data_IF_666282624813
#
_entry.id   IF_666282624813
#
_cell.length_a   1.000
_cell.length_b   1.000
_cell.length_c   1.000
_cell.angle_alpha   90.00
_cell.angle_beta   90.00
_cell.angle_gamma   90.00
#
_symmetry.space_group_name_H-M   'P 1'
#
loop_
_entity.id
_entity.type
_entity.pdbx_description
1 polymer ?
#
# COMPACT_ATOMS: atom_id res chain seq x y z
N UNK A 1 6.11 4.97 9.66
CA UNK A 1 6.18 4.97 10.92
C UNK A 1 3.97 4.60 10.98
N UNK A 2 3.65 3.48 11.29
CA UNK A 2 2.68 3.71 11.21
C UNK A 2 2.12 3.74 12.95
N UNK A 3 1.42 4.55 13.05
CA UNK A 3 0.91 4.73 14.63
C UNK A 3 -0.52 4.42 14.50
N UNK A 4 0.09 2.31 15.37
CA UNK A 4 -1.37 2.16 15.63
C UNK A 4 -1.77 2.71 16.74
N UNK A 5 -2.70 3.20 17.06
CA UNK A 5 -3.44 4.04 18.18
C UNK A 5 -4.63 2.40 18.84
N UNK A 6 -4.39 2.31 19.52
CA UNK A 6 -5.58 1.31 20.58
C UNK A 6 -5.97 1.77 21.35
N UNK A 7 -7.70 2.28 21.29
CA UNK A 7 -7.84 3.02 22.31
C UNK A 7 -8.53 2.00 23.22
N UNK A 8 -8.77 2.12 24.75
CA UNK A 8 -9.11 1.13 25.85
C UNK A 8 -9.83 2.58 26.43
N UNK A 9 -11.63 1.80 26.21
CA UNK A 9 -11.62 2.10 27.77
C UNK A 9 -12.09 1.31 29.00
N UNK A 10 -11.41 1.38 30.27
CA UNK A 10 -11.87 0.78 31.38
C UNK A 10 -13.43 0.09 31.53
N UNK A 11 -13.16 -1.63 31.58
CA UNK A 11 -14.21 -2.30 32.14
C UNK A 11 -14.59 -3.31 31.33
N UNK A 12 -13.64 -4.12 31.89
CA UNK A 12 -13.37 -5.57 31.52
C UNK A 12 -14.42 -6.36 30.63
N UNK A 13 -13.80 -5.76 29.47
CA UNK A 13 -13.74 -6.75 27.84
C UNK A 13 -12.76 -6.04 27.14
N UNK A 14 -11.76 -6.88 26.79
CA UNK A 14 -10.76 -6.68 25.89
C UNK A 14 -11.25 -6.14 24.35
N UNK A 15 -11.98 -5.02 24.08
CA UNK A 15 -12.39 -4.64 22.89
C UNK A 15 -10.61 -4.41 22.16
N UNK A 16 -10.50 -5.35 21.22
CA UNK A 16 -9.62 -5.00 20.32
C UNK A 16 -10.14 -4.08 19.06
N UNK A 17 -10.14 -3.02 19.43
CA UNK A 17 -10.45 -1.77 18.30
C UNK A 17 -9.11 -1.36 17.41
N UNK A 18 -9.17 -1.46 16.48
CA UNK A 18 -7.98 -0.96 15.89
C UNK A 18 -8.21 0.32 15.05
N UNK A 19 -7.86 1.49 15.03
CA UNK A 19 -7.86 2.27 14.27
C UNK A 19 -6.75 2.60 13.14
N UNK A 20 -6.80 3.15 11.95
CA UNK A 20 -5.81 3.26 10.83
C UNK A 20 -6.16 4.56 10.74
N UNK A 21 -5.17 5.62 11.05
CA UNK A 21 -5.40 6.78 11.12
C UNK A 21 -4.08 7.30 9.57
N UNK A 22 -5.02 7.44 8.19
CA UNK A 22 -4.04 8.42 6.91
C UNK A 22 -3.99 9.32 6.60
N UNK A 23 -3.52 10.51 7.20
CA UNK A 23 -3.69 11.84 6.96
C UNK A 23 -4.83 12.69 6.47
N UNK A 24 -5.92 11.90 5.84
CA UNK A 24 -7.00 12.18 6.11
C UNK A 24 -8.51 10.61 6.01
N UNK A 25 -8.08 9.79 5.49
CA UNK A 25 -8.88 8.62 5.91
C UNK A 25 -9.08 8.05 7.35
N UNK A 26 -9.99 7.18 7.63
CA UNK A 26 -9.76 6.29 8.63
C UNK A 26 -10.67 5.46 8.37
N UNK A 27 -9.57 4.45 8.56
CA UNK A 27 -10.47 3.06 8.83
C UNK A 27 -10.74 2.85 10.07
N UNK A 28 -11.92 2.08 10.20
CA UNK A 28 -12.69 1.62 11.69
C UNK A 28 -12.44 0.10 11.42
N UNK A 29 -11.97 -0.77 12.22
CA UNK A 29 -11.79 -1.82 12.01
C UNK A 29 -12.20 -2.75 13.66
N UNK A 30 -13.40 -2.53 14.03
CA UNK A 30 -13.95 -3.30 15.49
C UNK A 30 -15.01 -4.68 15.20
N UNK A 31 -14.44 -5.47 16.31
CA UNK A 31 -15.49 -6.59 16.27
C UNK A 31 -16.87 -6.85 16.64
N UNK A 32 -17.23 -5.53 17.30
CA UNK A 32 -18.91 -5.34 17.63
C UNK A 32 -19.56 -4.41 16.46
N UNK A 33 -20.66 -4.77 16.61
CA UNK A 33 -21.05 -3.93 15.39
C UNK A 33 -21.81 -2.61 16.26
N UNK A 34 -22.31 -2.73 18.06
CA UNK A 34 -22.44 -2.18 18.51
C UNK A 34 -20.97 -1.00 18.97
N UNK A 35 -20.39 -1.68 19.11
CA UNK A 35 -19.16 -0.61 19.50
C UNK A 35 -18.70 0.44 17.79
N UNK A 36 -19.17 -0.27 17.05
CA UNK A 36 -18.93 0.23 15.80
C UNK A 36 -19.69 1.69 15.74
N UNK A 37 -21.19 1.01 15.95
CA UNK A 37 -22.04 2.62 15.71
C UNK A 37 -22.20 3.14 16.77
N UNK A 38 -21.70 3.10 18.04
CA UNK A 38 -21.24 3.99 19.21
C UNK A 38 -19.69 5.07 18.54
N UNK A 39 -18.69 4.58 17.77
CA UNK A 39 -17.64 5.40 17.12
C UNK A 39 -18.47 6.15 16.09
N UNK A 40 -19.08 5.64 15.60
CA UNK A 40 -19.72 6.09 14.19
C UNK A 40 -20.34 7.83 14.92
N UNK A 41 -20.94 7.37 15.99
CA UNK A 41 -21.94 8.88 16.54
C UNK A 41 -20.83 9.59 17.29
N UNK A 42 -19.90 9.35 17.52
CA UNK A 42 -18.99 10.14 18.41
C UNK A 42 -18.07 11.00 17.55
N UNK A 43 -17.44 10.36 16.47
CA UNK A 43 -16.47 10.95 15.80
C UNK A 43 -17.35 12.37 14.80
N UNK A 44 -18.39 12.57 14.52
CA UNK A 44 -18.62 13.79 14.06
C UNK A 44 -18.84 14.61 14.76
N UNK A 45 -18.89 14.36 16.19
CA UNK A 45 -18.88 15.29 17.61
C UNK A 45 -17.63 16.49 17.56
N UNK A 46 -16.68 15.77 17.05
CA UNK A 46 -15.14 15.91 17.36
C UNK A 46 -14.70 16.67 16.23
N UNK A 47 -14.55 16.18 14.77
CA UNK A 47 -14.27 16.09 13.79
C UNK A 47 -15.50 16.13 12.48
N UNK A 48 -14.52 17.14 11.53
CA UNK A 48 -15.64 17.24 10.31
C UNK A 48 -15.28 16.04 9.75
N UNK A 49 -15.81 15.14 9.87
CA UNK A 49 -15.87 13.56 9.32
C UNK A 49 -16.99 13.17 8.40
N UNK A 50 -16.95 12.72 7.30
CA UNK A 50 -17.58 12.26 6.59
C UNK A 50 -17.61 10.47 6.36
N UNK A 51 -18.86 9.70 6.77
CA UNK A 51 -19.17 8.53 6.28
C UNK A 51 -19.28 7.74 4.93
N UNK A 52 -17.92 6.86 4.79
CA UNK A 52 -18.64 7.03 3.48
C UNK A 52 -18.95 5.19 3.06
N UNK A 53 -19.36 4.65 4.04
CA UNK A 53 -20.06 3.14 4.57
C UNK A 53 -18.84 2.54 4.41
N UNK A 54 -19.16 1.19 4.29
CA UNK A 54 -18.22 -0.11 4.52
C UNK A 54 -17.28 -0.27 3.55
N UNK A 55 -15.99 0.10 4.01
CA UNK A 55 -14.61 0.06 3.14
C UNK A 55 -14.28 -0.83 2.37
N UNK A 56 -14.66 -0.82 0.85
CA UNK A 56 -13.93 -1.85 -0.12
C UNK A 56 -12.95 -1.31 -0.64
N UNK A 57 -12.13 -0.46 -0.27
CA UNK A 57 -11.00 -0.15 -0.80
C UNK A 57 -10.30 1.02 0.38
N UNK A 58 -8.83 0.44 0.78
CA UNK A 58 -8.37 1.65 1.66
C UNK A 58 -6.72 1.53 1.17
N UNK A 59 -6.30 2.87 1.13
CA UNK A 59 -5.27 2.45 0.45
C UNK A 59 -4.71 2.01 -0.80
N UNK A 60 -5.03 1.53 -1.62
CA UNK A 60 -5.16 0.52 -2.86
C UNK A 60 -5.38 -0.33 -2.13
N UNK A 61 -5.23 -1.14 -1.03
CA UNK A 61 -5.72 -1.90 -0.67
C UNK A 61 -7.37 -2.52 -0.93
N UNK A 62 -8.22 -3.46 -1.80
CA UNK A 62 -8.93 -4.09 -1.85
C UNK A 62 -9.77 -5.04 -0.51
N UNK A 63 -10.57 -4.59 -0.32
CA UNK A 63 -11.29 -5.38 1.39
C UNK A 63 -11.99 -5.97 0.35
N UNK A 64 -12.49 -7.59 0.55
CA UNK A 64 -13.50 -8.28 0.13
C UNK A 64 -14.01 -9.08 1.30
N UNK A 65 -15.17 -9.00 1.75
CA UNK A 65 -15.95 -9.69 2.60
C UNK A 65 -16.47 -11.02 1.80
N UNK A 66 -16.64 -12.19 2.60
CA UNK A 66 -17.46 -13.51 2.45
C UNK A 66 -17.91 -13.82 3.92
N UNK A 67 -18.92 -14.90 3.95
CA UNK A 67 -19.32 -15.63 5.12
C UNK A 67 -18.63 -16.21 6.18
N UNK A 68 -17.25 -16.85 5.18
CA UNK A 68 -15.83 -17.16 5.88
C UNK A 68 -14.90 -16.19 6.61
N UNK A 69 -15.32 -14.61 5.98
CA UNK A 69 -14.37 -13.89 7.31
C UNK A 69 -14.01 -12.46 5.70
N UNK A 70 -12.90 -11.87 5.96
CA UNK A 70 -12.42 -10.85 5.23
C UNK A 70 -11.24 -11.05 4.82
N UNK A 71 -11.01 -10.66 3.19
CA UNK A 71 -9.68 -11.12 2.70
C UNK A 71 -9.28 -9.47 2.48
N UNK A 72 -7.85 -9.28 2.24
CA UNK A 72 -7.43 -8.08 1.95
C UNK A 72 -6.46 -8.43 0.56
N UNK A 73 -6.76 -7.41 -0.27
CA UNK A 73 -6.13 -7.82 -1.67
C UNK A 73 -5.40 -6.78 -2.22
N UNK A 74 -4.06 -6.93 -2.64
CA UNK A 74 -3.56 -5.36 -3.87
C UNK A 74 -3.81 -6.06 -5.20
N UNK A 75 -4.36 -7.08 -5.38
CA UNK A 75 -4.27 -7.59 -6.68
C UNK A 75 -4.54 -6.68 -7.84
N UNK A 76 -5.54 -5.69 -7.89
CA UNK A 76 -5.88 -4.78 -8.71
C UNK A 76 -4.52 -3.79 -8.59
N UNK A 77 -4.21 -3.20 -7.56
CA UNK A 77 -2.85 -2.06 -7.61
C UNK A 77 -1.91 -2.59 -8.65
N UNK A 78 -1.52 -3.98 -7.78
CA UNK A 78 -0.56 -4.80 -8.90
C UNK A 78 -1.08 -4.43 -10.24
N UNK A 79 -2.24 -5.45 -10.84
CA UNK A 79 -2.17 -5.27 -12.15
C UNK A 79 -2.42 -3.81 -13.22
N UNK A 80 -2.67 -2.59 -12.24
CA UNK A 80 -2.56 -1.46 -12.56
C UNK A 80 -0.96 -1.20 -13.00
N UNK A 81 -0.18 -1.74 -11.90
CA UNK A 81 0.65 -1.12 -12.32
C UNK A 81 1.88 -1.59 -13.55
N UNK A 82 1.02 -3.11 -13.54
CA UNK A 82 1.91 -4.08 -14.59
C UNK A 82 1.36 -3.55 -16.27
N UNK A 83 0.04 -3.02 -16.42
CA UNK A 83 -0.47 -2.38 -17.00
C UNK A 83 -0.17 -0.98 -17.75
N UNK A 84 0.11 -0.33 -16.78
CA UNK A 84 0.98 1.21 -16.84
C UNK A 84 2.26 1.32 -17.57
N UNK A 85 3.01 0.14 -16.82
CA UNK A 85 4.71 -0.28 -17.41
C UNK A 85 4.45 -1.08 -18.40
N UNK A 86 3.51 -1.76 -19.00
CA UNK A 86 3.34 -2.35 -20.29
C UNK A 86 4.18 -3.69 -20.12
N UNK A 87 4.22 -4.18 -18.98
CA UNK A 87 4.92 -5.41 -18.04
C UNK A 87 3.48 -6.68 -18.59
N UNK A 88 2.66 -6.35 -19.51
CA UNK A 88 1.19 -7.83 -19.58
C UNK A 88 1.64 -8.80 -19.88
N UNK A 89 3.19 -9.05 -20.38
CA UNK A 89 3.50 -9.88 -21.77
C UNK A 89 5.15 -10.51 -20.69
N UNK A 90 5.33 -10.01 -19.54
CA UNK A 90 6.78 -10.12 -18.56
C UNK A 90 5.98 -11.46 -17.88
N UNK A 91 7.13 -12.72 -17.89
CA UNK A 91 7.00 -14.13 -17.15
C UNK A 91 7.30 -13.18 -15.85
N UNK A 92 6.70 -13.95 -14.63
CA UNK A 92 6.92 -13.94 -13.47
C UNK A 92 8.26 -14.59 -13.34
N UNK A 93 8.89 -13.62 -12.42
CA UNK A 93 10.11 -14.27 -11.72
C UNK A 93 10.09 -14.42 -10.02
N UNK A 94 10.52 -15.69 -9.47
CA UNK A 94 10.70 -15.78 -8.38
C UNK A 94 11.45 -15.28 -7.17
N UNK A 95 12.54 -14.80 -7.81
CA UNK A 95 13.68 -13.61 -7.57
C UNK A 95 13.50 -11.94 -8.10
N UNK A 96 12.96 -11.18 -7.23
CA UNK A 96 12.62 -10.00 -8.57
C UNK A 96 14.10 -9.12 -8.75
N UNK A 97 14.93 -9.41 -7.94
CA UNK A 97 16.42 -9.03 -8.54
C UNK A 97 17.48 -9.48 -8.36
N UNK A 98 17.95 -10.43 -9.30
CA UNK A 98 18.74 -11.28 -9.66
C UNK A 98 20.52 -10.56 -8.64
N UNK A 99 20.67 -11.87 -7.76
CA UNK A 99 22.01 -11.25 -7.21
C UNK A 99 23.40 -10.50 -7.68
N UNK A 100 23.52 -10.87 -8.63
CA UNK A 100 25.08 -10.66 -9.63
C UNK A 100 24.56 -9.45 -10.67
N UNK A 101 23.40 -8.96 -10.20
CA UNK A 101 22.35 -7.41 -11.32
C UNK A 101 23.78 -6.40 -11.00
N UNK A 102 24.66 -6.19 -12.33
CA UNK A 102 25.09 -5.17 -12.25
C UNK A 102 24.71 -4.19 -13.08
N UNK A 103 23.49 -2.95 -12.20
CA UNK A 103 22.65 -1.96 -12.95
C UNK A 103 23.73 -1.03 -13.41
N UNK A 104 25.20 -1.12 -13.35
CA UNK A 104 25.85 0.41 -13.47
C UNK A 104 26.73 0.08 -14.12
N UNK A 105 26.24 0.17 -15.69
CA UNK A 105 27.27 0.52 -16.27
C UNK A 105 27.27 2.12 -16.99
N UNK A 106 29.08 2.38 -16.46
CA UNK A 106 29.24 4.00 -16.64
C UNK A 106 28.52 4.54 -17.73
N UNK A 107 28.64 3.71 -18.89
CA UNK A 107 28.56 4.09 -20.23
C UNK A 107 27.21 4.57 -20.60
N UNK A 108 26.51 3.85 -20.03
CA UNK A 108 24.53 3.59 -20.48
C UNK A 108 24.52 5.18 -20.43
N UNK A 109 23.70 4.81 -21.66
CA UNK A 109 23.02 6.71 -21.92
C UNK A 109 21.67 7.08 -20.77
N UNK A 110 21.84 8.20 -20.03
CA UNK A 110 20.61 8.57 -19.26
C UNK A 110 18.90 8.50 -20.06
N UNK A 111 18.29 7.97 -19.17
CA UNK A 111 16.92 7.99 -20.37
C UNK A 111 16.55 9.58 -20.74
N UNK A 112 16.15 9.85 -21.86
CA UNK A 112 15.73 10.81 -22.27
C UNK A 112 14.50 11.38 -21.37
N UNK A 113 13.00 10.62 -20.71
CA UNK A 113 11.87 10.78 -20.37
C UNK A 113 12.39 10.23 -18.73
N UNK A 114 13.24 10.60 -17.78
CA UNK A 114 12.83 9.75 -16.48
C UNK A 114 11.50 9.85 -15.87
N UNK A 115 10.42 10.18 -16.41
CA UNK A 115 9.23 10.35 -16.09
C UNK A 115 8.51 9.17 -15.22
N UNK A 116 9.13 8.27 -16.78
CA UNK A 116 7.66 6.99 -16.34
C UNK A 116 8.81 6.17 -15.31
N UNK A 117 10.14 5.79 -15.90
CA UNK A 117 10.79 5.17 -14.07
C UNK A 117 10.72 5.41 -12.99
N UNK A 118 10.58 7.22 -12.86
CA UNK A 118 9.77 7.83 -11.17
C UNK A 118 8.52 7.45 -11.11
N UNK A 119 7.72 7.52 -11.92
CA UNK A 119 6.33 6.96 -11.74
C UNK A 119 6.23 5.55 -11.10
N UNK A 120 7.04 4.78 -11.66
CA UNK A 120 6.79 3.19 -11.14
C UNK A 120 7.45 3.12 -10.19
N UNK A 121 8.91 3.40 -10.05
CA UNK A 121 9.90 3.31 -8.51
C UNK A 121 8.68 4.10 -7.45
N UNK A 122 7.93 4.81 -7.96
CA UNK A 122 7.35 5.75 -6.73
C UNK A 122 5.80 4.39 -6.35
N UNK A 123 5.69 4.09 -7.86
CA UNK A 123 4.46 3.00 -7.51
C UNK A 123 4.64 1.71 -6.73
N UNK A 124 6.36 1.10 -6.83
CA UNK A 124 7.18 -0.21 -6.34
C UNK A 124 6.94 0.32 -4.42
N UNK A 125 7.40 1.91 -4.53
CA UNK A 125 7.76 1.84 -3.13
C UNK A 125 6.75 2.24 -2.05
N UNK A 126 4.93 2.46 -2.85
CA UNK A 126 4.00 2.16 -2.70
C UNK A 126 3.26 0.94 -2.04
N UNK A 127 3.66 0.24 -2.85
CA UNK A 127 3.58 -1.79 -3.29
C UNK A 127 4.32 -1.92 -2.07
N UNK A 128 5.42 -1.99 -1.69
CA UNK A 128 6.83 -2.35 -0.96
C UNK A 128 6.05 -2.06 0.46
N UNK A 129 5.82 -1.52 0.94
CA UNK A 129 4.99 -1.16 2.13
C UNK A 129 3.79 -2.18 2.96
N UNK A 130 3.37 -2.87 1.94
CA UNK A 130 2.40 -4.13 2.21
C UNK A 130 3.42 -5.58 1.35
N UNK A 131 4.12 -5.43 0.83
CA UNK A 131 4.71 -6.10 -0.09
C UNK A 131 6.46 -6.38 -0.02
N UNK A 132 6.70 -6.80 1.48
CA UNK A 132 8.19 -6.82 1.84
C UNK A 132 9.12 -7.46 1.36
N UNK A 133 8.67 -8.65 0.33
CA UNK A 133 9.43 -9.17 -0.48
C UNK A 133 10.14 -8.33 -1.73
N UNK A 134 9.61 -7.44 -1.71
CA UNK A 134 9.99 -6.77 -2.51
C UNK A 134 10.88 -5.93 -2.62
N UNK A 135 11.15 -5.66 -0.85
CA UNK A 135 12.07 -4.24 -0.69
C UNK A 135 13.04 -3.90 -0.93
N UNK A 136 14.17 -5.20 -1.11
CA UNK A 136 15.31 -5.08 -1.68
C UNK A 136 15.17 -4.71 -3.19
N UNK A 137 14.82 -5.29 -4.43
CA UNK A 137 14.88 -4.33 -5.73
C UNK A 137 14.02 -3.36 -5.41
N UNK A 138 13.04 -2.63 -4.96
CA UNK A 138 12.43 -1.76 -5.01
C UNK A 138 13.54 -0.41 -4.25
N UNK A 139 14.23 -0.88 -3.65
CA UNK A 139 14.95 -0.14 -2.56
C UNK A 139 16.37 0.28 -3.95
N UNK A 140 16.76 -0.68 -4.41
CA UNK A 140 17.84 -0.76 -4.84
C UNK A 140 17.39 -0.30 -6.12
N UNK A 141 16.49 0.41 -7.24
CA UNK A 141 15.98 1.24 -8.14
C UNK A 141 15.47 2.54 -7.32
N UNK A 142 15.46 2.64 -6.11
CA UNK A 142 14.90 4.20 -5.96
C UNK A 142 16.19 4.75 -5.81
N UNK A 143 17.65 4.36 -5.99
CA UNK A 143 19.42 5.09 -5.80
C UNK A 143 19.47 5.76 -7.14
N UNK A 144 18.75 5.40 -7.98
CA UNK A 144 18.45 5.77 -9.64
C UNK A 144 17.40 6.69 -10.18
N UNK A 145 16.99 7.29 -8.92
CA UNK A 145 15.23 8.05 -9.72
C UNK A 145 15.93 9.42 -9.86
N UNK A 146 17.01 9.93 -9.73
CA UNK A 146 17.35 11.32 -9.58
C UNK A 146 17.92 11.21 -11.28
N UNK A 147 18.99 9.87 -11.77
CA UNK A 147 19.82 9.97 -12.90
C UNK A 147 19.40 8.51 -13.54
N UNK A 148 18.61 8.30 -13.91
CA UNK A 148 18.12 6.59 -14.06
C UNK A 148 18.41 6.83 -15.70
N UNK A 149 19.55 5.16 -15.90
CA UNK A 149 20.35 5.27 -17.40
C UNK A 149 18.86 4.13 -17.86
N UNK A 150 19.36 4.14 -19.00
CA UNK A 150 18.62 2.70 -19.88
C UNK A 150 18.53 1.76 -19.87
N UNK A 151 19.44 1.07 -18.78
CA UNK A 151 19.50 -0.49 -18.66
C UNK A 151 19.49 -0.56 -17.25
N UNK A 152 18.67 0.35 -16.21
CA UNK A 152 17.60 0.34 -15.05
C UNK A 152 16.02 0.17 -15.40
#
# INVERSE_FOLDING_TARGET
>A
MFSSFVWSQTGIKTIESRVHYLCDDILLAISSLEDIEEVKAYLPNKFTIKNIGEAKYFLGIQIARSEAGMYLTQTKYITDIIKDSKLQHCTAVATPLQVDWQAYDPNSPLMEDPSQYRRLVGRLLYLDFFRPDLTHAVHHLSEFMQQPANNH
#
